data_IF_600708284853
#
_entry.id   IF_600708284853
#
_cell.length_a   1.000
_cell.length_b   1.000
_cell.length_c   1.000
_cell.angle_alpha   90.00
_cell.angle_beta   90.00
_cell.angle_gamma   90.00
#
_symmetry.space_group_name_H-M   'P 1'
#
loop_
_entity.id
_entity.type
_entity.pdbx_description
1 polymer ?
#
# COMPACT_ATOMS: atom_id res chain seq x y z
N UNK A 1 -13.81 6.77 19.61
CA UNK A 1 -14.02 5.43 19.87
C UNK A 1 -12.53 4.73 19.62
N UNK A 2 -12.38 3.82 20.73
CA UNK A 2 -11.30 3.17 21.24
C UNK A 2 -11.55 1.95 21.40
N UNK A 3 -11.89 1.27 19.88
CA UNK A 3 -11.62 0.40 19.30
C UNK A 3 -10.59 0.31 18.27
N UNK A 4 -9.82 -0.77 18.17
CA UNK A 4 -8.52 -0.96 17.76
C UNK A 4 -8.60 -2.49 16.80
N UNK A 5 -8.16 -2.15 15.57
CA UNK A 5 -8.24 -3.44 14.57
C UNK A 5 -6.76 -3.62 14.36
N UNK A 6 -6.11 -4.47 13.98
CA UNK A 6 -4.72 -5.29 13.36
C UNK A 6 -5.27 -6.22 12.88
N UNK A 7 -3.99 -6.01 11.59
CA UNK A 7 -4.10 -7.25 10.45
C UNK A 7 -2.82 -7.40 10.54
N UNK A 8 -2.32 -8.68 11.03
CA UNK A 8 -1.08 -9.40 10.80
C UNK A 8 -1.37 -10.61 9.57
N UNK A 9 -0.06 -10.34 8.87
CA UNK A 9 0.66 -11.32 7.88
C UNK A 9 1.28 -12.13 8.45
N UNK A 10 1.38 -13.57 8.37
CA UNK A 10 2.63 -14.40 8.76
C UNK A 10 2.68 -15.53 7.87
N UNK A 11 3.79 -15.29 6.52
CA UNK A 11 3.72 -16.30 5.86
C UNK A 11 2.98 -15.86 4.64
N UNK A 12 1.74 -17.44 4.34
CA UNK A 12 0.87 -17.63 3.34
C UNK A 12 -0.62 -17.21 4.54
N UNK A 13 -0.88 -16.91 5.60
CA UNK A 13 -2.13 -16.80 6.77
C UNK A 13 -2.14 -15.17 6.98
N UNK A 14 -3.45 -14.45 6.83
CA UNK A 14 -3.96 -13.42 7.35
C UNK A 14 -4.70 -13.66 8.36
N UNK A 15 -4.19 -12.99 9.80
CA UNK A 15 -5.18 -12.83 11.00
C UNK A 15 -5.74 -11.53 11.34
N UNK A 16 -6.50 -11.45 11.42
CA UNK A 16 -7.50 -9.93 11.77
C UNK A 16 -7.76 -9.70 13.33
N UNK A 17 -7.53 -9.22 14.21
CA UNK A 17 -7.26 -9.19 15.47
C UNK A 17 -8.26 -7.90 15.81
N UNK A 18 -9.12 -7.89 17.00
CA UNK A 18 -9.71 -6.63 17.39
C UNK A 18 -9.90 -6.29 19.01
N UNK A 19 -9.41 -5.61 19.55
CA UNK A 19 -9.59 -5.12 20.51
C UNK A 19 -10.60 -3.98 21.06
N UNK A 20 -11.59 -4.74 21.60
CA UNK A 20 -12.98 -3.84 21.62
C UNK A 20 -12.27 -2.95 22.85
N UNK A 21 -13.59 -1.73 23.01
CA UNK A 21 -13.23 -0.60 23.61
C UNK A 21 -13.32 -1.22 25.61
N UNK A 22 -11.99 -1.16 26.08
CA UNK A 22 -11.87 -1.05 27.35
C UNK A 22 -11.16 -2.69 27.91
N UNK A 23 -11.29 -3.57 26.56
CA UNK A 23 -10.04 -4.65 26.89
C UNK A 23 -9.10 -4.40 26.96
N UNK A 24 -7.60 -4.94 27.10
CA UNK A 24 -6.76 -5.03 27.46
C UNK A 24 -5.96 -5.93 26.56
N UNK A 25 -6.73 -6.65 25.46
CA UNK A 25 -5.76 -8.07 24.39
C UNK A 25 -6.62 -7.91 23.34
N UNK A 26 -6.13 -8.42 22.70
CA UNK A 26 -7.14 -8.28 21.37
C UNK A 26 -7.36 -9.83 21.00
N UNK A 27 -8.38 -9.96 20.24
CA UNK A 27 -9.04 -11.23 19.75
C UNK A 27 -9.15 -11.23 18.87
N UNK A 28 -8.46 -12.44 18.30
CA UNK A 28 -9.04 -13.34 16.72
C UNK A 28 -10.33 -13.19 16.48
N UNK A 29 -10.37 -12.25 15.31
CA UNK A 29 -11.67 -12.12 14.59
C UNK A 29 -11.82 -13.32 13.74
N UNK A 30 -10.79 -13.47 12.72
CA UNK A 30 -10.83 -14.38 11.96
C UNK A 30 -9.54 -14.43 11.68
N UNK A 31 -8.95 -15.91 11.47
CA UNK A 31 -7.64 -16.24 10.32
C UNK A 31 -7.63 -16.72 8.78
N UNK A 32 -7.25 -16.26 7.76
CA UNK A 32 -7.50 -17.02 6.25
C UNK A 32 -6.06 -16.80 5.75
N UNK A 33 -5.98 -18.39 5.19
CA UNK A 33 -4.64 -18.26 4.19
C UNK A 33 -5.22 -18.29 3.02
N UNK A 34 -4.13 -17.65 2.27
CA UNK A 34 -4.04 -16.70 1.29
C UNK A 34 -2.89 -17.82 0.10
N UNK A 35 -2.99 -16.78 -1.28
CA UNK A 35 -2.24 -17.87 -2.33
C UNK A 35 -0.72 -17.69 -2.11
N UNK A 36 -0.05 -16.13 -1.62
CA UNK A 36 0.89 -16.09 -1.35
C UNK A 36 1.22 -15.30 -0.33
N UNK A 37 2.43 -14.99 -0.08
CA UNK A 37 2.87 -14.22 1.42
C UNK A 37 2.48 -12.81 0.81
N UNK A 38 2.03 -11.82 2.65
CA UNK A 38 2.94 -10.83 1.87
C UNK A 38 3.75 -10.10 2.00
N UNK A 39 4.50 -8.99 1.02
CA UNK A 39 5.78 -8.73 1.31
C UNK A 39 5.39 -6.99 1.85
N UNK A 40 4.49 -6.40 1.98
CA UNK A 40 4.39 -5.13 2.05
C UNK A 40 2.66 -5.17 2.63
N UNK A 41 2.39 -4.11 3.48
CA UNK A 41 0.51 -3.99 3.97
C UNK A 41 0.34 -2.67 3.92
N UNK A 42 -0.57 -2.28 3.75
CA UNK A 42 -0.60 -0.75 4.36
C UNK A 42 -2.20 -0.17 4.71
N UNK A 43 -2.72 0.26 5.73
CA UNK A 43 -4.17 0.33 5.72
C UNK A 43 -4.86 1.74 5.01
N UNK A 44 -5.82 1.39 4.97
CA UNK A 44 -6.58 2.22 4.19
C UNK A 44 -8.15 2.41 4.57
N UNK A 45 -8.66 3.79 5.57
CA UNK A 45 -9.62 3.58 5.99
C UNK A 45 -10.59 2.30 6.51
N UNK A 46 -11.29 1.73 5.80
CA UNK A 46 -11.72 0.15 6.23
C UNK A 46 -11.02 -0.99 5.34
N UNK A 47 -10.03 -0.73 4.55
CA UNK A 47 -9.43 -1.92 4.19
C UNK A 47 -8.33 -2.19 4.26
N UNK A 48 -7.22 -3.08 4.08
CA UNK A 48 -6.00 -2.74 3.79
C UNK A 48 -5.52 -3.25 2.56
N UNK A 49 -4.41 -2.43 1.63
CA UNK A 49 -3.94 -2.61 0.63
C UNK A 49 -2.95 -3.97 0.93
N UNK A 50 -2.53 -4.57 0.07
CA UNK A 50 -1.47 -6.14 0.55
C UNK A 50 -0.49 -5.70 -1.00
N UNK A 51 0.58 -6.30 -0.82
CA UNK A 51 0.93 -6.71 -1.84
C UNK A 51 1.99 -8.14 -1.48
N UNK A 52 1.38 -8.81 -2.76
CA UNK A 52 2.14 -10.57 -2.80
C UNK A 52 3.07 -10.69 -3.34
N UNK A 53 4.23 -11.53 -3.53
CA UNK A 53 4.46 -12.05 -4.72
C UNK A 53 4.61 -12.02 -5.96
N UNK A 54 3.10 -11.94 -6.12
CA UNK A 54 2.06 -12.21 -7.43
C UNK A 54 1.52 -10.79 -7.97
N UNK A 55 1.03 -10.40 -6.96
CA UNK A 55 0.17 -9.67 -7.39
C UNK A 55 -0.01 -8.05 -5.79
N UNK A 56 -0.69 -7.51 -6.34
CA UNK A 56 -1.30 -6.29 -5.32
C UNK A 56 -2.91 -6.46 -5.41
N UNK A 57 -3.32 -6.03 -3.93
CA UNK A 57 -4.79 -5.47 -4.08
C UNK A 57 -5.34 -5.42 -2.36
N UNK A 58 -6.94 -4.79 -2.52
CA UNK A 58 -7.46 -3.93 -1.70
C UNK A 58 -8.44 -5.91 -0.30
N UNK A 59 -7.76 -5.37 0.68
CA UNK A 59 -8.35 -6.62 1.46
C UNK A 59 -9.41 -5.62 3.01
N UNK A 60 -10.48 -6.15 2.45
CA UNK A 60 -11.24 -6.31 3.36
C UNK A 60 -11.57 -6.37 5.05
N UNK A 61 -11.55 -5.79 5.79
CA UNK A 61 -11.21 -7.18 7.68
C UNK A 61 -12.42 -7.15 7.91
N UNK A 62 -13.68 -6.62 7.32
CA UNK A 62 -15.13 -7.20 7.78
C UNK A 62 -15.43 -8.14 7.00
N UNK A 63 -15.15 -8.15 5.78
CA UNK A 63 -15.56 -9.41 5.38
C UNK A 63 -15.05 -10.44 4.69
N UNK A 64 -12.54 -10.57 4.96
CA UNK A 64 -12.15 -10.86 4.37
C UNK A 64 -12.13 -11.52 3.13
N UNK A 65 -12.45 -10.32 2.23
CA UNK A 65 -12.48 -10.44 0.34
C UNK A 65 -11.01 -9.56 0.64
N UNK A 66 -10.53 -10.17 -0.55
CA UNK A 66 -9.04 -9.92 -1.21
C UNK A 66 -9.52 -9.77 -2.94
N UNK A 67 -9.30 -8.33 -3.10
CA UNK A 67 -9.48 -7.93 -4.30
C UNK A 67 -8.26 -7.75 -5.33
N UNK A 68 -7.53 -8.34 -5.75
CA UNK A 68 -6.85 -7.70 -6.72
C UNK A 68 -7.04 -6.44 -8.09
N UNK A 69 -5.91 -5.71 -7.70
CA UNK A 69 -5.55 -4.74 -8.41
C UNK A 69 -5.08 -4.30 -9.18
N UNK A 70 -3.68 -4.76 -9.24
CA UNK A 70 -2.35 -4.61 -9.84
C UNK A 70 -2.10 -6.19 -9.97
N UNK A 71 -1.36 -7.01 -11.20
CA UNK A 71 -0.59 -8.00 -11.86
C UNK A 71 0.54 -7.54 -11.53
N UNK A 72 1.22 -7.76 -10.27
CA UNK A 72 2.78 -7.30 -9.80
C UNK A 72 3.56 -8.49 -10.23
N UNK A 73 4.33 -8.64 -11.41
CA UNK A 73 5.50 -9.42 -11.48
C UNK A 73 7.01 -8.36 -11.53
N UNK A 74 7.79 -9.30 -10.48
CA UNK A 74 8.97 -8.25 -10.12
C UNK A 74 9.59 -8.06 -8.38
N UNK A 75 10.61 -7.82 -8.06
CA UNK A 75 11.26 -8.29 -6.89
C UNK A 75 11.34 -7.08 -5.64
N UNK A 76 10.55 -5.79 -5.75
CA UNK A 76 10.70 -5.39 -4.77
C UNK A 76 9.33 -4.33 -4.49
N UNK A 77 8.59 -3.96 -3.49
CA UNK A 77 7.25 -4.34 -3.54
C UNK A 77 7.41 -3.10 -2.23
N UNK A 78 6.43 -1.92 -2.37
CA UNK A 78 5.99 -1.14 -0.89
C UNK A 78 4.46 -0.33 -1.21
N UNK A 79 3.57 -0.75 -0.35
CA UNK A 79 2.37 0.05 -0.83
C UNK A 79 2.48 1.03 -0.05
N UNK A 80 2.04 2.60 -0.62
CA UNK A 80 1.73 3.83 1.26
C UNK A 80 0.37 3.92 0.64
N UNK A 81 -0.57 4.18 2.28
CA UNK A 81 -1.32 5.41 1.64
C UNK A 81 -0.85 6.25 1.19
N UNK A 82 -2.12 6.90 0.23
CA UNK A 82 -1.65 7.95 -0.50
C UNK A 82 -2.88 8.86 0.60
N UNK A 83 -2.09 10.55 0.48
CA UNK A 83 -2.90 11.29 1.54
C UNK A 83 -4.66 11.36 0.38
N UNK A 84 -5.22 11.86 1.09
CA UNK A 84 -6.94 12.56 0.42
C UNK A 84 -7.55 11.02 -0.01
N UNK A 85 -7.38 9.65 0.32
CA UNK A 85 -8.33 8.87 -0.29
C UNK A 85 -7.69 7.71 -1.52
N UNK A 86 -6.57 8.61 -2.00
CA UNK A 86 -5.88 7.40 -3.18
C UNK A 86 -5.48 7.50 -2.40
N UNK A 87 -4.08 6.16 -3.21
CA UNK A 87 -2.76 5.10 -3.01
C UNK A 87 -1.86 4.96 -3.49
N UNK A 88 -0.73 4.97 -3.20
CA UNK A 88 0.37 4.76 -3.92
C UNK A 88 0.84 3.22 -3.84
N UNK A 89 0.59 3.03 -5.27
CA UNK A 89 1.49 1.23 -5.68
C UNK A 89 2.87 1.66 -6.07
N UNK A 90 3.72 0.93 -5.17
CA UNK A 90 5.00 1.48 -5.56
C UNK A 90 5.65 -0.23 -5.77
N UNK A 91 6.72 -0.18 -6.69
CA UNK A 91 7.67 -1.19 -6.87
C UNK A 91 8.94 -0.45 -6.95
N UNK A 92 10.16 -1.25 -7.06
CA UNK A 92 11.45 -0.77 -6.91
C UNK A 92 11.77 0.34 -7.84
N UNK A 93 11.17 0.37 -9.57
CA UNK A 93 11.06 0.65 -10.37
C UNK A 93 10.28 2.01 -10.70
N UNK A 94 9.01 1.69 -10.42
CA UNK A 94 7.77 2.38 -10.61
C UNK A 94 6.94 2.56 -9.62
N UNK A 95 6.45 3.78 -9.75
CA UNK A 95 4.97 3.94 -8.50
C UNK A 95 3.55 4.79 -9.37
N UNK A 96 2.76 3.91 -9.37
CA UNK A 96 1.33 4.54 -9.65
C UNK A 96 0.41 4.87 -8.13
N UNK A 97 0.11 6.15 -8.55
CA UNK A 97 -1.26 6.35 -7.61
C UNK A 97 -2.68 5.81 -8.47
N UNK A 98 -3.19 5.56 -7.54
CA UNK A 98 -4.64 4.37 -7.88
C UNK A 98 -5.70 4.91 -6.57
N UNK A 99 -7.26 5.29 -7.18
CA UNK A 99 -7.77 5.84 -6.67
C UNK A 99 -8.46 4.76 -5.66
N UNK A 100 -9.44 5.09 -5.29
CA UNK A 100 -10.38 4.04 -3.81
C UNK A 100 -11.08 3.14 -4.66
N UNK A 101 -11.00 3.30 -5.60
CA UNK A 101 -11.38 1.77 -6.94
C UNK A 101 -10.57 0.64 -7.35
N UNK A 102 -9.52 1.55 -6.72
CA UNK A 102 -7.63 1.15 -7.11
C UNK A 102 -7.97 0.82 -8.61
N UNK A 103 -8.30 1.87 -9.57
CA UNK A 103 -7.90 2.08 -11.03
C UNK A 103 -6.85 3.61 -11.22
N UNK A 104 -6.16 2.99 -12.30
CA UNK A 104 -4.91 3.94 -12.06
C UNK A 104 -5.64 5.51 -12.40
N UNK A 105 -4.84 6.57 -11.82
CA UNK A 105 -5.27 7.92 -12.31
C UNK A 105 -4.61 8.32 -13.45
N UNK A 106 -5.08 9.05 -14.23
CA UNK A 106 -4.34 9.53 -15.37
C UNK A 106 -3.47 10.16 -15.08
N UNK A 107 -1.81 9.82 -15.73
CA UNK A 107 -0.73 10.55 -15.61
C UNK A 107 -0.15 10.54 -14.41
N UNK A 108 -0.89 9.52 -13.30
CA UNK A 108 -0.11 9.12 -12.16
C UNK A 108 1.39 8.54 -12.19
N UNK A 109 1.53 7.72 -13.02
CA UNK A 109 3.01 6.72 -12.73
C UNK A 109 3.95 7.81 -12.96
N UNK A 110 5.09 7.41 -12.19
CA UNK A 110 5.89 7.95 -12.01
C UNK A 110 7.27 6.63 -11.80
N UNK A 111 8.57 7.05 -12.64
CA UNK A 111 9.70 6.22 -12.33
C UNK A 111 10.69 6.57 -11.56
N UNK A 112 11.35 5.34 -10.52
CA UNK A 112 12.61 6.33 -10.29
C UNK A 112 14.01 5.71 -11.17
N UNK A 113 14.99 6.85 -10.90
CA UNK A 113 15.74 6.59 -11.85
C UNK A 113 17.36 5.77 -10.73
N UNK A 114 16.69 5.34 -9.59
CA UNK A 114 18.07 5.36 -8.73
C UNK A 114 17.98 3.60 -8.23
N UNK A 115 18.63 2.93 -8.65
CA UNK A 115 18.75 1.60 -7.70
C UNK A 115 17.45 1.13 -6.64
N UNK A 116 17.88 0.58 -6.35
CA UNK A 116 16.53 -0.36 -5.27
C UNK A 116 15.78 0.57 -4.08
N UNK A 117 14.83 0.73 -3.95
CA UNK A 117 14.10 1.85 -3.20
C UNK A 117 13.82 1.27 -1.50
N UNK A 118 15.02 1.48 -1.19
CA UNK A 118 15.24 1.31 0.58
C UNK A 118 13.90 2.02 1.79
N UNK A 119 13.65 2.73 1.06
CA UNK A 119 12.01 3.52 2.24
C UNK A 119 11.59 5.06 1.25
N UNK A 120 10.55 5.32 1.50
CA UNK A 120 9.62 6.73 1.31
C UNK A 120 9.34 7.28 2.53
N UNK A 121 8.87 8.50 1.63
CA UNK A 121 8.47 9.25 2.96
C UNK A 121 7.00 9.66 1.71
N UNK A 122 6.13 10.17 2.40
CA UNK A 122 4.61 10.84 1.34
C UNK A 122 4.39 12.09 2.13
N UNK A 123 4.72 13.55 1.49
CA UNK A 123 4.21 15.12 2.09
C UNK A 123 3.70 15.69 0.85
N UNK A 124 2.45 15.80 0.58
CA UNK A 124 2.00 15.97 -0.72
C UNK A 124 2.43 17.54 -0.78
N UNK A 125 3.15 18.07 -2.07
CA UNK A 125 2.93 17.58 -3.16
C UNK A 125 3.90 16.76 -3.72
N UNK A 126 4.90 16.02 -2.58
CA UNK A 126 6.20 15.18 -3.13
C UNK A 126 5.70 13.73 -2.47
N UNK A 127 6.75 12.81 -3.07
CA UNK A 127 7.26 11.33 -2.96
C UNK A 127 8.87 11.70 -2.38
N UNK A 128 9.50 11.23 -1.45
CA UNK A 128 10.82 11.23 -1.25
C UNK A 128 10.89 9.90 -1.30
N UNK A 129 11.58 9.46 -2.23
CA UNK A 129 12.48 8.01 -1.68
C UNK A 129 13.61 8.09 -1.49
N UNK A 130 14.08 7.01 -0.85
CA UNK A 130 15.63 6.72 -0.20
C UNK A 130 16.13 5.64 -0.86
N UNK A 131 16.92 5.68 -1.36
CA UNK A 131 18.14 4.77 -2.39
C UNK A 131 19.21 4.61 -1.50
N UNK A 132 19.57 3.40 -1.61
CA UNK A 132 21.93 3.48 -1.72
C UNK A 132 22.28 4.50 -1.77
N UNK A 133 22.22 5.53 -2.88
CA UNK A 133 23.03 6.56 -3.23
C UNK A 133 22.72 7.58 -2.75
N UNK A 134 21.48 8.03 -1.84
CA UNK A 134 20.86 9.59 -1.64
C UNK A 134 18.84 9.79 -1.74
N UNK A 135 18.91 10.28 -1.07
CA UNK A 135 17.84 10.84 -1.27
C UNK A 135 16.79 11.32 -2.89
N UNK A 136 16.01 11.00 -3.38
CA UNK A 136 15.27 11.66 -4.24
C UNK A 136 14.01 11.79 -4.13
N UNK A 137 13.76 13.53 -4.91
CA UNK A 137 12.25 14.27 -4.64
C UNK A 137 11.81 13.54 -5.82
N UNK A 138 10.60 13.69 -5.88
CA UNK A 138 9.32 13.53 -7.00
C UNK A 138 7.94 14.30 -6.46
N UNK A 139 7.57 14.97 -7.66
CA UNK A 139 6.36 15.77 -7.82
C UNK A 139 5.63 14.33 -7.94
N UNK A 140 4.43 14.45 -7.47
CA UNK A 140 2.73 14.35 -7.44
C UNK A 140 2.20 14.71 -8.37
N UNK A 141 2.23 13.94 -9.80
CA UNK A 141 1.06 14.41 -10.69
C UNK A 141 -0.42 14.75 -10.26
N UNK A 142 -0.10 15.81 -10.79
CA UNK A 142 -2.41 15.96 -10.73
C UNK A 142 -2.67 16.48 -12.11
N UNK A 143 -4.64 16.43 -12.01
CA UNK A 143 -4.54 16.73 -13.23
C UNK A 143 -4.61 18.54 -13.47
N UNK A 144 -4.00 19.04 -14.05
CA UNK A 144 -3.84 20.39 -14.76
C UNK A 144 -2.62 21.01 -14.42
N UNK A 145 -1.81 20.28 -14.32
CA UNK A 145 -0.48 20.69 -14.24
C UNK A 145 0.78 20.12 -15.74
N UNK A 146 1.25 20.40 -16.79
CA UNK A 146 1.91 20.16 -17.34
C UNK A 146 3.21 20.14 -16.55
N UNK A 147 3.88 19.18 -16.61
CA UNK A 147 5.30 19.72 -16.45
C UNK A 147 6.20 20.83 -17.53
N UNK A 148 6.55 21.76 -16.68
CA UNK A 148 7.41 22.54 -17.75
C UNK A 148 8.58 21.91 -17.18
N UNK A 149 9.31 22.08 -18.57
CA UNK A 149 10.64 21.35 -18.39
C UNK A 149 11.64 22.32 -17.48
#
# INVERSE_FOLDING_TARGET
NNECWLLVARGKKLTVLHQKKGEKVFDVKFEQSIAEAVVSMCWTGEQACLVTKKDSGLFDYRTGSYTPVLEVEGKNRIISKAIEGEYFIMRSDIGVVVDASAMPRPYSAFCWTEGDLLGYATSKPYIVGVHPGGLAVYSIPREGRRHVE
#
